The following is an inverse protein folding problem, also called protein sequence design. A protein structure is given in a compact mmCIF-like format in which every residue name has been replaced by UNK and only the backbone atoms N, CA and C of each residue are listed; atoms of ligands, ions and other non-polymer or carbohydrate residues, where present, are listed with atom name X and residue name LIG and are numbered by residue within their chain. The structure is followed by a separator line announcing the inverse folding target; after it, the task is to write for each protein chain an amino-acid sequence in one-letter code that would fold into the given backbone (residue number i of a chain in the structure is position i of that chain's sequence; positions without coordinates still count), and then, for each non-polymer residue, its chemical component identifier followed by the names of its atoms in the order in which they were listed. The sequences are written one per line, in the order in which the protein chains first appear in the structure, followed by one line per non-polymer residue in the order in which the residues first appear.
data_IF_159393124529
#
_entry.id   IF_159393124529
#
_cell.length_a   1.000
_cell.length_b   1.000
_cell.length_c   1.000
_cell.angle_alpha   90.00
_cell.angle_beta   90.00
_cell.angle_gamma   90.00
#
_symmetry.space_group_name_H-M   'P 1'
#
loop_
_entity.id
_entity.type
_entity.pdbx_description
1 polymer ?
#
# COMPACT_ATOMS: atom_id res chain seq x y z
N UNK A 1 -21.31 10.45 1.85
CA UNK A 1 -20.44 9.12 2.84
C UNK A 1 -20.80 7.70 2.55
N UNK A 2 -21.96 7.15 1.93
CA UNK A 2 -22.41 6.11 2.16
C UNK A 2 -21.49 5.24 0.60
N UNK A 3 -21.46 6.17 0.08
CA UNK A 3 -20.39 5.65 -1.10
C UNK A 3 -19.07 5.54 -0.44
N UNK A 4 -18.69 6.07 0.24
CA UNK A 4 -17.20 5.82 0.65
C UNK A 4 -16.67 5.05 1.49
N UNK A 5 -17.58 4.30 2.17
CA UNK A 5 -17.88 3.12 2.90
C UNK A 5 -18.12 2.20 2.46
N UNK A 6 -18.62 2.08 0.98
CA UNK A 6 -19.21 1.00 0.20
C UNK A 6 -17.55 0.84 -0.22
N UNK A 7 -16.97 1.80 -1.08
CA UNK A 7 -15.63 1.49 -1.09
C UNK A 7 -14.59 0.89 -0.11
N UNK A 8 -14.64 1.54 1.14
CA UNK A 8 -13.90 1.40 2.28
C UNK A 8 -13.86 0.03 2.18
N UNK A 9 -14.72 -0.85 2.33
CA UNK A 9 -15.60 -2.32 2.30
C UNK A 9 -14.53 -3.28 1.28
N UNK A 10 -14.97 -2.53 0.29
CA UNK A 10 -14.45 -3.19 -0.73
C UNK A 10 -12.96 -3.69 -1.10
N UNK A 11 -12.29 -2.42 -0.73
CA UNK A 11 -10.69 -2.29 0.01
C UNK A 11 -10.47 -3.21 0.74
N UNK A 12 -11.03 -3.05 1.75
CA UNK A 12 -11.28 -3.95 3.12
C UNK A 12 -10.78 -5.83 2.50
N UNK A 13 -12.08 -5.99 1.51
CA UNK A 13 -11.92 -7.09 1.63
C UNK A 13 -11.00 -7.67 0.35
N UNK A 14 -10.46 -6.89 -0.41
CA UNK A 14 -9.70 -7.16 -1.52
C UNK A 14 -7.93 -7.02 -0.97
N UNK A 15 -7.88 -6.61 0.44
CA UNK A 15 -6.46 -6.50 0.61
C UNK A 15 -6.20 -7.21 1.86
N UNK A 16 -7.26 -7.59 2.87
CA UNK A 16 -7.35 -7.86 4.19
C UNK A 16 -8.00 -9.60 4.07
N UNK A 17 -8.62 -9.93 2.96
CA UNK A 17 -9.41 -10.93 3.17
C UNK A 17 -9.29 -11.89 1.76
N UNK A 18 -8.97 -11.18 0.45
CA UNK A 18 -8.65 -12.09 -0.57
C UNK A 18 -7.31 -11.91 -0.74
N UNK A 19 -6.46 -12.68 -1.90
CA UNK A 19 -5.20 -12.68 -2.13
C UNK A 19 -5.30 -11.49 -3.21
N UNK A 20 -4.23 -10.80 -3.16
CA UNK A 20 -4.15 -9.86 -4.36
C UNK A 20 -3.69 -10.50 -5.91
N UNK A 21 -3.66 -11.81 -5.68
CA UNK A 21 -3.74 -12.19 -7.16
C UNK A 21 -5.07 -12.40 -7.74
N UNK A 22 -6.26 -12.23 -7.29
CA UNK A 22 -7.40 -11.95 -8.14
C UNK A 22 -7.60 -10.93 -9.03
N UNK A 23 -7.72 -10.86 -10.01
CA UNK A 23 -7.69 -9.72 -11.25
C UNK A 23 -9.26 -9.25 -11.08
N UNK A 24 -9.95 -10.10 -10.85
CA UNK A 24 -11.55 -9.35 -11.01
C UNK A 24 -11.61 -8.28 -9.70
N UNK A 25 -10.93 -8.64 -8.26
CA UNK A 25 -10.96 -8.25 -7.24
C UNK A 25 -10.00 -6.58 -7.72
N UNK A 26 -8.97 -6.89 -8.25
CA UNK A 26 -7.97 -5.43 -8.91
C UNK A 26 -8.88 -4.79 -9.86
N UNK A 27 -9.53 -5.49 -11.12
CA UNK A 27 -10.08 -4.34 -11.96
C UNK A 27 -11.19 -3.61 -10.85
N UNK A 28 -12.01 -4.49 -10.04
CA UNK A 28 -13.35 -3.79 -8.87
C UNK A 28 -12.68 -2.64 -8.58
N UNK A 29 -11.26 -3.07 -7.83
CA UNK A 29 -10.76 -1.81 -7.07
C UNK A 29 -10.19 -0.97 -7.97
N UNK A 30 -9.57 -0.92 -8.60
CA UNK A 30 -9.02 -0.09 -9.68
C UNK A 30 -10.55 0.86 -10.43
N UNK A 31 -11.70 0.31 -10.21
CA UNK A 31 -12.91 1.46 -10.93
C UNK A 31 -13.41 2.18 -9.17
N UNK A 32 -13.72 1.39 -8.20
CA UNK A 32 -13.48 2.01 -7.11
C UNK A 32 -12.94 3.22 -6.81
N UNK A 33 -11.38 3.04 -7.25
CA UNK A 33 -10.71 3.95 -6.81
C UNK A 33 -10.29 5.10 -7.63
N UNK A 34 -11.14 5.21 -8.81
CA UNK A 34 -11.19 6.00 -9.83
C UNK A 34 -12.57 6.91 -9.80
N UNK A 35 -13.34 6.48 -9.26
CA UNK A 35 -15.00 6.91 -9.04
C UNK A 35 -14.51 7.93 -7.38
N UNK A 36 -13.70 7.43 -6.65
CA UNK A 36 -13.59 7.96 -5.42
C UNK A 36 -12.52 9.22 -5.58
N UNK A 37 -11.68 9.27 -6.30
CA UNK A 37 -10.50 10.06 -7.15
C UNK A 37 -11.65 11.32 -7.72
N UNK A 38 -12.39 11.13 -8.65
CA UNK A 38 -13.43 12.10 -9.15
C UNK A 38 -14.46 12.75 -8.24
N UNK A 39 -15.05 11.49 -7.31
CA UNK A 39 -15.82 12.34 -6.40
C UNK A 39 -15.15 13.23 -5.20
N UNK A 40 -13.65 12.75 -5.32
CA UNK A 40 -12.57 13.54 -4.11
C UNK A 40 -12.17 14.97 -4.59
N UNK A 41 -12.01 14.91 -6.20
CA UNK A 41 -10.98 16.23 -6.83
C UNK A 41 -12.87 17.20 -7.12
N UNK A 42 -14.05 16.41 -7.03
CA UNK A 42 -15.18 17.64 -7.32
C UNK A 42 -15.49 18.51 -5.95
N UNK A 43 -14.94 18.48 -5.36
CA UNK A 43 -15.50 18.50 -3.70
C UNK A 43 -14.78 19.44 -2.78
N UNK A 44 -15.14 20.99 -2.63
CA UNK A 44 -14.78 21.84 -1.32
C UNK A 44 -14.98 20.81 -0.03
N UNK A 45 -14.40 19.77 -0.13
CA UNK A 45 -14.52 18.51 0.90
C UNK A 45 -13.28 18.21 2.10
N UNK A 46 -12.51 18.99 1.30
CA UNK A 46 -10.84 18.76 2.19
C UNK A 46 -10.52 19.52 3.65
N UNK A 47 -11.73 18.94 4.35
CA UNK A 47 -11.77 19.51 5.90
C UNK A 47 -11.34 18.21 6.90
N UNK A 48 -11.56 16.71 6.08
CA UNK A 48 -11.60 15.41 7.47
C UNK A 48 -10.41 14.65 7.27
N UNK A 49 -9.62 14.07 8.03
CA UNK A 49 -8.64 13.66 7.72
C UNK A 49 -8.86 12.49 6.91
N UNK A 50 -9.88 11.98 8.18
CA UNK A 50 -10.42 10.32 7.09
C UNK A 50 -10.73 10.20 5.36
N UNK A 51 -10.84 11.49 4.97
CA UNK A 51 -11.00 11.88 3.44
C UNK A 51 -9.59 11.73 2.69
N UNK A 52 -8.71 12.51 3.45
CA UNK A 52 -7.03 12.19 3.08
C UNK A 52 -6.74 10.97 3.06
N UNK A 53 -6.93 9.94 4.12
CA UNK A 53 -6.73 8.69 4.20
C UNK A 53 -6.64 7.65 3.00
N UNK A 54 -7.99 8.04 2.86
CA UNK A 54 -9.09 7.36 1.32
C UNK A 54 -8.34 8.28 0.42
N UNK A 55 -8.33 9.44 0.01
CA UNK A 55 -7.51 9.87 -1.34
C UNK A 55 -6.21 9.42 -1.79
N UNK A 56 -5.19 9.53 -0.25
CA UNK A 56 -4.09 8.43 -0.52
C UNK A 56 -4.20 7.29 -1.11
N UNK A 57 -5.36 6.21 -0.29
CA UNK A 57 -5.33 5.17 -0.55
C UNK A 57 -5.86 4.89 -2.30
N UNK A 58 -6.84 5.73 -2.83
CA UNK A 58 -7.19 5.56 -4.29
C UNK A 58 -5.97 6.05 -5.07
N UNK A 59 -5.00 6.97 -4.27
CA UNK A 59 -3.56 7.28 -5.36
C UNK A 59 -2.82 5.97 -5.45
N UNK A 60 -2.70 5.33 -4.11
CA UNK A 60 -1.76 4.31 -4.67
C UNK A 60 -2.14 2.99 -5.28
N UNK A 61 -3.65 2.79 -6.03
CA UNK A 61 -4.32 1.81 -6.90
C UNK A 61 -3.61 2.29 -8.36
N UNK A 62 -3.09 4.10 -8.31
CA UNK A 62 -2.51 4.27 -9.63
C UNK A 62 -1.63 3.07 -9.97
N UNK A 63 -0.47 2.94 -8.76
CA UNK A 63 0.96 2.40 -9.18
C UNK A 63 0.39 0.54 -10.04
N UNK A 64 -0.77 0.32 -9.71
CA UNK A 64 -1.45 -0.92 -9.99
C UNK A 64 -1.78 -0.65 -11.53
N UNK A 65 -2.30 0.34 -11.84
CA UNK A 65 -3.04 1.04 -13.22
C UNK A 65 -1.87 1.17 -13.83
N UNK A 66 -0.31 1.05 -13.35
CA UNK A 66 0.99 1.60 -14.67
C UNK A 66 1.43 0.64 -14.11
N UNK A 67 1.32 -0.61 -13.80
CA UNK A 67 1.80 -1.77 -13.71
C UNK A 67 1.12 -2.31 -14.33
N UNK A 68 -0.29 -2.51 -14.46
CA UNK A 68 -1.02 -3.72 -16.07
C UNK A 68 -0.61 -2.87 -17.24
N UNK A 69 -0.89 -1.56 -17.12
CA UNK A 69 -0.73 -0.78 -18.28
C UNK A 69 0.93 -1.25 -19.30
N UNK A 70 1.41 -1.61 -18.08
CA UNK A 70 2.98 -1.87 -19.06
C UNK A 70 3.22 -3.26 -19.05
N UNK A 71 2.10 -4.04 -18.32
CA UNK A 71 2.48 -5.66 -19.09
C UNK A 71 1.50 -5.81 -19.97
N UNK A 72 0.17 -5.06 -20.52
CA UNK A 72 -0.23 -4.90 -21.56
C UNK A 72 0.45 -4.46 -22.39
N UNK A 73 1.14 -3.25 -22.83
CA UNK A 73 2.07 -2.93 -23.73
C UNK A 73 3.41 -3.62 -23.99
N UNK A 74 3.75 -4.98 -22.89
CA UNK A 74 4.79 -5.64 -23.36
C UNK A 74 4.27 -6.72 -23.71
N UNK A 75 3.46 -7.42 -23.81
CA UNK A 75 2.56 -8.07 -24.70
C UNK A 75 2.22 -7.57 -25.30
N UNK A 76 1.25 -6.63 -25.82
CA UNK A 76 1.19 -6.40 -27.28
C UNK A 76 1.87 -5.97 -28.77
N UNK A 77 2.96 -5.34 -28.04
CA UNK A 77 4.40 -4.60 -29.37
C UNK A 77 5.06 -5.97 -28.96
N UNK A 78 5.55 -6.86 -28.10
CA UNK A 78 6.62 -7.52 -28.54
C UNK A 78 7.97 -7.20 -28.18
N UNK A 79 8.06 -5.82 -27.69
CA UNK A 79 9.26 -5.04 -27.44
C UNK A 79 9.45 -5.86 -27.09
N UNK A 80 11.18 -6.77 -27.30
CA UNK A 80 12.23 -7.05 -26.00
C UNK A 80 12.97 -5.66 -25.54
N UNK A 81 12.38 -5.32 -24.68
CA UNK A 81 13.13 -4.24 -24.23
C UNK A 81 14.35 -5.18 -23.29
N UNK A 82 15.84 -4.16 -23.29
CA UNK A 82 16.82 -4.95 -23.19
C UNK A 82 17.27 -5.45 -21.81
N UNK A 83 16.09 -5.06 -21.17
CA UNK A 83 16.09 -5.99 -19.33
C UNK A 83 14.45 -6.51 -19.13
N UNK A 84 13.95 -7.18 -19.75
CA UNK A 84 12.67 -8.08 -19.55
C UNK A 84 13.18 -8.53 -17.82
N UNK A 85 13.89 -8.65 -17.54
CA UNK A 85 14.15 -8.60 -16.27
C UNK A 85 14.15 -7.97 -15.18
N UNK A 86 14.92 -6.53 -15.33
CA UNK A 86 14.39 -5.23 -14.52
C UNK A 86 13.19 -4.76 -14.64
N UNK A 87 12.39 -5.02 -15.45
CA UNK A 87 11.16 -4.37 -16.47
C UNK A 87 10.31 -4.92 -14.97
N UNK A 88 10.46 -6.14 -15.09
CA UNK A 88 9.23 -7.12 -14.53
C UNK A 88 9.49 -7.70 -12.61
N UNK A 89 10.76 -7.26 -12.38
CA UNK A 89 11.22 -7.45 -10.91
C UNK A 89 10.63 -5.66 -10.41
N UNK A 90 10.67 -4.41 -11.54
CA UNK A 90 10.04 -3.21 -10.98
C UNK A 90 8.53 -3.03 -11.13
N UNK A 91 7.98 -4.02 -11.42
CA UNK A 91 6.59 -4.11 -12.01
C UNK A 91 6.53 -5.26 -10.69
N UNK A 92 6.69 -5.76 -10.41
CA UNK A 92 6.46 -7.01 -9.42
C UNK A 92 6.36 -5.76 -7.63
N UNK A 93 7.56 -5.30 -7.59
CA UNK A 93 7.80 -4.53 -6.55
C UNK A 93 6.75 -3.01 -6.71
N UNK A 94 6.49 -2.72 -7.45
CA UNK A 94 5.16 -1.35 -7.65
C UNK A 94 3.78 -2.18 -6.85
N UNK A 95 3.31 -3.52 -7.52
CA UNK A 95 2.14 -4.34 -6.70
C UNK A 95 2.68 -5.11 -5.24
N UNK A 96 3.91 -5.09 -4.89
CA UNK A 96 4.15 -5.15 -3.37
C UNK A 96 4.00 -3.77 -2.52
N UNK A 97 4.33 -2.71 -3.10
CA UNK A 97 4.50 -1.64 -2.79
C UNK A 97 3.12 -0.98 -2.42
N UNK A 98 1.94 -1.25 -3.58
CA UNK A 98 0.87 -0.51 -3.39
C UNK A 98 0.09 -1.77 -2.48
N UNK A 99 -0.04 -2.70 -1.96
CA UNK A 99 0.12 -3.86 -1.24
C UNK A 99 0.13 -3.39 0.12
N UNK A 100 1.24 -3.16 0.59
CA UNK A 100 1.65 -2.70 1.96
C UNK A 100 1.48 -0.61 2.09
N UNK A 101 1.06 -0.37 1.35
CA UNK A 101 0.68 1.62 1.28
C UNK A 101 -0.80 0.99 1.83
N UNK A 102 -1.39 0.58 0.75
CA UNK A 102 -2.74 0.16 0.76
C UNK A 102 -3.19 -0.48 2.28
N UNK A 103 -2.72 -1.38 2.83
CA UNK A 103 -2.71 -2.24 4.27
C UNK A 103 -2.60 -1.21 5.36
N UNK A 104 -1.66 -0.46 5.06
CA UNK A 104 -1.05 0.99 6.31
C UNK A 104 -1.91 1.73 6.23
N UNK A 105 -2.04 2.10 4.94
CA UNK A 105 -3.65 3.27 5.17
C UNK A 105 -4.72 2.74 5.30
N UNK A 106 -5.73 1.26 5.18
CA UNK A 106 -6.57 1.51 5.48
C UNK A 106 -6.63 0.86 7.22
N UNK A 107 -5.52 0.49 8.07
CA UNK A 107 -5.04 0.34 9.66
C UNK A 107 -5.46 1.49 10.24
N UNK A 108 -4.67 2.48 9.28
CA UNK A 108 -4.73 4.11 9.77
C UNK A 108 -6.33 4.79 9.96
N UNK A 109 -6.92 4.07 8.59
CA UNK A 109 -8.66 4.35 8.40
C UNK A 109 -9.47 3.56 9.84
N UNK A 110 -9.14 2.36 9.81
CA UNK A 110 -9.70 1.71 11.06
C UNK A 110 -9.46 2.39 12.48
N UNK A 111 -8.04 2.06 12.57
CA UNK A 111 -7.67 3.09 13.48
C UNK A 111 -8.10 4.31 14.22
N UNK A 112 -8.40 5.16 13.19
CA UNK A 112 -9.22 6.87 12.76
C UNK A 112 -10.82 6.16 13.57
N UNK A 113 -11.53 5.26 12.78
CA UNK A 113 -12.97 4.88 13.27
C UNK A 113 -12.68 4.47 14.59
N UNK A 114 -11.95 4.06 15.15
CA UNK A 114 -11.67 3.32 16.35
C UNK A 114 -11.53 4.30 17.50
N UNK A 115 -10.69 5.59 17.44
CA UNK A 115 -10.38 6.70 17.94
C UNK A 115 -12.01 7.78 17.96
N UNK A 116 -12.62 7.52 16.74
CA UNK A 116 -13.86 8.73 16.96
C UNK A 116 -14.83 7.27 17.43
N UNK A 117 -14.67 6.09 18.29
CA UNK A 117 -16.06 5.87 18.41
C UNK A 117 -15.35 5.66 20.23
N UNK A 118 -14.58 4.95 20.40
CA UNK A 118 -13.83 5.13 21.97
C UNK A 118 -13.75 6.49 22.75
N UNK A 119 -13.13 7.32 21.68
CA UNK A 119 -12.16 8.01 22.54
C UNK A 119 -12.27 9.70 21.76
N UNK A 120 -13.42 10.13 21.62
CA UNK A 120 -14.22 11.06 20.73
C UNK A 120 -13.43 12.73 21.30
N UNK A 121 -13.23 12.80 22.28
CA UNK A 121 -12.77 14.27 23.39
C UNK A 121 -10.93 13.87 23.24
N UNK A 122 -10.72 13.18 23.20
CA UNK A 122 -9.21 12.52 23.87
C UNK A 122 -8.08 12.51 22.52
N UNK A 123 -9.19 12.33 21.24
CA UNK A 123 -8.59 12.05 20.25
C UNK A 123 -8.34 13.02 19.02
N UNK A 124 -9.28 14.48 19.37
CA UNK A 124 -9.54 15.32 18.72
C UNK A 124 -8.19 16.21 17.96
N UNK A 125 -7.26 16.55 19.07
CA UNK A 125 -6.07 16.53 18.36
C UNK A 125 -4.98 15.84 17.65
N UNK A 126 -4.96 14.25 17.87
CA UNK A 126 -4.41 13.52 16.87
C UNK A 126 -5.53 13.75 15.75
N UNK A 127 -6.68 13.56 15.48
CA UNK A 127 -7.29 13.86 13.98
C UNK A 127 -7.68 15.12 13.34
N UNK A 128 -5.83 15.54 12.80
CA UNK A 128 -6.09 16.93 12.15
C UNK A 128 -5.49 16.12 10.59
N UNK A 129 -6.10 17.19 9.46
CA UNK A 129 -5.83 17.42 8.02
C UNK A 129 -4.37 17.17 8.14
N UNK A 130 -3.83 17.86 8.79
CA UNK A 130 -2.31 18.08 8.80
C UNK A 130 -1.65 16.70 9.18
N UNK A 131 -1.67 16.06 10.39
CA UNK A 131 -1.51 14.65 11.01
C UNK A 131 -1.78 13.34 9.69
N UNK A 132 -2.89 13.22 9.00
CA UNK A 132 -3.10 12.60 8.54
C UNK A 132 -2.60 12.73 6.98
N UNK A 133 -2.32 13.97 6.44
CA UNK A 133 -0.95 14.27 5.55
C UNK A 133 0.16 13.55 5.81
N UNK A 134 0.69 13.79 6.74
CA UNK A 134 2.00 13.47 7.57
C UNK A 134 1.95 11.98 7.25
N UNK A 135 1.47 11.26 8.09
CA UNK A 135 1.04 9.68 8.16
C UNK A 135 1.26 9.52 7.22
N UNK A 136 0.60 10.00 6.26
CA UNK A 136 -0.04 9.63 4.65
C UNK A 136 1.75 9.73 3.94
N UNK A 137 2.26 11.21 4.49
CA UNK A 137 3.46 11.17 3.30
C UNK A 137 4.75 10.33 3.81
N UNK A 138 4.54 9.83 5.71
CA UNK A 138 5.76 9.08 5.89
C UNK A 138 5.72 7.27 5.08
N UNK A 139 4.39 6.97 5.63
CA UNK A 139 3.69 5.53 4.44
C UNK A 139 4.42 5.76 3.49
N UNK A 140 4.48 6.74 2.40
CA UNK A 140 4.92 6.83 0.52
C UNK A 140 6.27 6.94 0.76
N UNK A 141 6.92 7.28 2.18
CA UNK A 141 8.19 7.74 1.88
C UNK A 141 8.76 6.06 2.17
N UNK A 142 8.47 5.52 2.97
CA UNK A 142 9.20 4.56 3.82
C UNK A 142 8.27 2.92 2.78
N UNK A 143 7.60 3.14 2.27
CA UNK A 143 7.38 2.15 0.99
C UNK A 143 8.16 2.46 -0.15
N UNK A 144 8.60 3.26 -0.59
CA UNK A 144 9.10 3.86 -1.60
C UNK A 144 10.88 3.49 -1.64
N UNK A 145 11.33 4.16 -0.05
CA UNK A 145 12.42 3.55 0.09
C UNK A 145 12.88 2.06 0.38
N UNK A 146 11.63 0.86 0.64
CA UNK A 146 11.17 -0.29 0.62
C UNK A 146 11.76 -0.58 -1.08
N UNK A 147 10.72 -0.43 -1.78
CA UNK A 147 10.97 -0.32 -3.17
C UNK A 147 12.67 -0.12 -3.67
N UNK A 148 12.67 0.70 -3.48
CA UNK A 148 14.51 1.30 -3.63
C UNK A 148 15.51 0.36 -3.40
N UNK A 149 15.08 -0.14 -2.33
CA UNK A 149 16.13 -1.24 -1.50
C UNK A 149 15.63 -2.37 -1.62
N UNK A 150 14.87 -3.10 -2.59
CA UNK A 150 14.30 -4.05 -3.14
C UNK A 150 14.51 -4.32 -4.84
N UNK A 151 14.81 -3.09 -5.68
CA UNK A 151 15.31 -2.86 -7.06
C UNK A 151 16.91 -2.73 -7.30
N UNK A 152 17.37 -2.19 -5.89
CA UNK A 152 19.01 -2.64 -5.48
C UNK A 152 19.27 -3.52 -5.43
N UNK A 153 18.36 -4.44 -4.26
CA UNK A 153 19.02 -5.70 -4.16
C UNK A 153 18.81 -6.45 -5.50
N UNK A 154 17.63 -6.61 -6.33
CA UNK A 154 17.90 -7.23 -7.75
C UNK A 154 19.11 -6.83 -8.55
N UNK A 155 19.06 -5.57 -8.75
CA UNK A 155 19.98 -5.16 -9.92
C UNK A 155 21.70 -5.73 -9.49
N UNK A 156 22.24 -5.73 -8.15
CA UNK A 156 23.13 -6.22 -7.85
C UNK A 156 23.50 -7.54 -7.90
N UNK A 157 22.07 -8.36 -7.55
CA UNK A 157 22.07 -9.82 -8.20
C UNK A 157 22.53 -9.91 -9.33
N UNK A 158 21.53 -9.48 -10.20
CA UNK A 158 21.85 -9.39 -11.79
C UNK A 158 23.48 -9.16 -11.90
N UNK A 159 23.91 -7.95 -11.46
CA UNK A 159 25.39 -7.95 -11.84
C UNK A 159 26.41 -8.63 -11.59
N UNK A 160 26.40 -9.46 -10.05
CA UNK A 160 26.76 -10.72 -9.63
C UNK A 160 27.31 -11.51 -10.61
N UNK A 161 25.98 -11.75 -11.37
CA UNK A 161 26.11 -13.45 -12.33
C UNK A 161 27.11 -12.84 -13.38
N UNK A 162 27.54 -11.59 -13.89
CA UNK A 162 28.16 -11.66 -15.02
C UNK A 162 29.50 -11.37 -14.65
N UNK A 163 29.87 -10.72 -13.63
CA UNK A 163 32.05 -10.61 -13.37
C UNK A 163 31.78 -10.94 -11.80
N UNK A 164 33.12 -11.69 -11.54
CA UNK A 164 33.52 -11.97 -10.34
C UNK A 164 35.00 -11.00 -9.55
N UNK A 165 34.46 -9.77 -9.72
CA UNK A 165 35.14 -8.37 -9.11
C UNK A 165 35.52 -8.39 -7.88
N UNK A 166 36.33 -8.53 -6.74
CA UNK A 166 36.30 -8.79 -6.13
C UNK A 166 36.61 -7.23 -4.80
N UNK A 167 36.08 -7.01 -4.63
CA UNK A 167 35.81 -5.47 -3.93
C UNK A 167 34.64 -4.55 -3.27
N UNK A 168 34.74 -3.85 -2.18
CA UNK A 168 33.40 -3.48 -1.25
C UNK A 168 31.93 -3.93 -2.04
N UNK A 169 31.79 -3.72 -3.12
CA UNK A 169 30.53 -4.61 -3.38
C UNK A 169 29.39 -5.78 -2.87
N UNK A 170 30.79 -6.85 -2.42
CA UNK A 170 30.45 -7.90 -0.92
C UNK A 170 29.89 -7.88 -0.13
N UNK A 171 30.35 -6.16 0.67
CA UNK A 171 29.48 -6.24 1.90
C UNK A 171 28.55 -4.96 1.43
N UNK A 172 28.24 -4.52 0.90
CA UNK A 172 27.29 -3.95 0.33
C UNK A 172 25.90 -4.70 -0.26
N UNK A 173 26.40 -5.71 -0.86
CA UNK A 173 25.23 -6.92 -1.44
C UNK A 173 24.99 -7.57 -0.30
N UNK A 174 25.40 -8.05 0.75
CA UNK A 174 25.29 -8.20 2.14
C UNK A 174 24.21 -7.74 2.75
N UNK A 175 24.88 -6.21 3.15
CA UNK A 175 24.41 -5.43 4.10
C UNK A 175 22.58 -5.37 3.16
N UNK A 176 22.50 -4.85 2.02
CA UNK A 176 21.47 -4.74 1.05
C UNK A 176 20.61 -6.27 1.22
N UNK A 177 21.22 -7.40 1.05
CA UNK A 177 20.20 -8.62 0.90
C UNK A 177 19.71 -8.85 2.74
N UNK A 178 20.38 -8.63 3.29
CA UNK A 178 20.65 -8.86 5.53
C UNK A 178 18.87 -7.68 5.20
N UNK A 179 19.08 -6.54 4.53
CA UNK A 179 18.02 -5.37 5.54
C UNK A 179 16.65 -5.45 4.52
N UNK A 180 16.71 -6.03 3.26
CA UNK A 180 15.90 -6.63 2.28
C UNK A 180 15.49 -7.92 3.07
N UNK A 181 15.74 -8.48 3.52
CA UNK A 181 15.15 -9.94 4.32
C UNK A 181 14.69 -9.48 5.61
N UNK A 182 15.29 -8.64 6.09
CA UNK A 182 14.60 -8.12 7.65
C UNK A 182 13.48 -7.40 7.29
N UNK A 183 13.42 -6.50 6.34
CA UNK A 183 12.37 -5.68 5.82
C UNK A 183 10.83 -6.64 5.04
N UNK A 184 11.16 -7.70 4.43
CA UNK A 184 10.23 -8.77 3.85
C UNK A 184 9.62 -9.24 5.38
N UNK A 185 10.55 -9.41 6.00
CA UNK A 185 9.87 -10.12 7.50
C UNK A 185 8.95 -9.56 8.04
N UNK A 186 9.70 -7.85 8.23
CA UNK A 186 9.30 -6.94 8.94
C UNK A 186 7.46 -6.37 8.66
N UNK A 187 7.81 -6.46 6.95
CA UNK A 187 6.52 -6.41 6.01
C UNK A 187 5.58 -7.57 6.64
N UNK A 188 5.86 -8.60 6.52
CA UNK A 188 4.65 -9.99 6.95
C UNK A 188 4.30 -9.78 7.89
N UNK A 189 4.61 -9.46 9.12
CA UNK A 189 4.71 -9.72 10.61
C UNK A 189 3.88 -8.49 10.35
N UNK A 190 4.32 -7.12 10.07
CA UNK A 190 3.41 -5.65 10.33
C UNK A 190 2.17 -6.41 9.38
N UNK A 191 2.10 -6.98 8.10
CA UNK A 191 0.67 -6.97 7.55
C UNK A 191 -0.13 -8.60 8.54
N UNK A 192 0.29 -9.18 9.23
CA UNK A 192 -0.72 -9.96 10.44
C UNK A 192 -0.84 -9.15 11.62
N UNK A 193 -0.02 -8.14 11.80
CA UNK A 193 -0.28 -7.39 13.10
C UNK A 193 -1.62 -6.48 12.65
N UNK A 194 -1.94 -5.74 11.87
CA UNK A 194 -2.44 -4.92 10.96
C UNK A 194 -3.81 -5.60 10.84
N UNK A 195 -3.42 -7.40 10.16
CA UNK A 195 -5.07 -8.55 10.46
C UNK A 195 -5.46 -7.98 11.40
N UNK A 196 -4.83 -8.56 12.94
CA UNK A 196 -5.65 -8.75 13.81
C UNK A 196 -5.99 -7.69 14.34
N UNK A 197 -5.07 -6.26 14.64
CA UNK A 197 -5.88 -5.43 14.96
C UNK A 197 -6.99 -4.74 13.96
N UNK A 198 -6.94 -5.06 12.99
CA UNK A 198 -8.21 -4.57 12.60
C UNK A 198 -9.37 -5.15 12.75
N UNK A 199 -9.34 -6.89 12.88
CA UNK A 199 -10.72 -7.71 13.43
C UNK A 199 -10.86 -7.57 14.61
N UNK A 200 -10.10 -7.12 15.52
CA UNK A 200 -10.31 -6.56 17.13
C UNK A 200 -10.43 -5.67 16.89
N UNK A 201 -10.50 -4.24 16.09
CA UNK A 201 -11.20 -2.99 16.24
C UNK A 201 -13.02 -3.39 15.29
N UNK A 202 -12.97 -4.30 14.68
CA UNK A 202 -14.29 -4.70 13.64
C UNK A 202 -14.74 -5.37 14.69
N UNK A 203 -14.38 -5.93 15.82
CA UNK A 203 -15.12 -6.67 16.61
C UNK A 203 -15.90 -5.66 18.22
N UNK A 204 -14.63 -5.10 18.19
CA UNK A 204 -15.14 -4.08 19.07
C UNK A 204 -16.17 -3.51 19.21
N UNK A 205 -16.07 -2.22 17.60
CA UNK A 205 -16.62 -1.69 17.39
C UNK A 205 -18.37 -2.36 17.40
N UNK A 206 -18.65 -3.64 16.95
CA UNK A 206 -19.51 -4.06 16.72
C UNK A 206 -20.41 -4.29 18.11
N UNK A 207 -19.53 -4.98 18.76
CA UNK A 207 -20.07 -5.76 19.94
C UNK A 207 -20.05 -4.86 21.43
N UNK A 208 -19.44 -3.55 21.19
CA UNK A 208 -19.58 -2.69 22.07
C UNK A 208 -20.52 -1.75 21.92
N UNK A 209 -21.37 -1.64 20.65
CA UNK A 209 -22.28 -0.75 20.51
C UNK A 209 -23.66 -1.96 20.45
N UNK A 210 -23.58 -2.99 20.45
CA UNK A 210 -24.55 -4.15 20.95
C UNK A 210 -24.99 -4.33 22.41
N UNK A 211 -24.22 -3.24 23.44
CA UNK A 211 -24.32 -3.61 25.40
C UNK A 211 -24.70 -2.04 25.16
N UNK A 212 -25.18 -1.02 24.64
CA UNK A 212 -25.79 0.15 24.84
C UNK A 212 -27.12 0.31 24.69
#
# INVERSE_FOLDING_TARGET
MKDLRRYLVLKYIQYLVLSSSNTISTFLGLLGSLYTIIILQSAKVSSKSTVVLISSLAKADILVSVSVASEMVVWTFDVSISSTAFTSALLQNLLTANTHISCLLLSCVAFEAYLITFFTTESRHLRTVKNARLTSRIIWILVTAECALFQMDDLLKASSTSAPTRSPWILLFHFSSTAAALLRSLSYFLGILLRIVNVYIYYKIFFSMSNR
#
